data_IF_773480108557
#
_entry.id   IF_773480108557
#
_cell.length_a   1.000
_cell.length_b   1.000
_cell.length_c   1.000
_cell.angle_alpha   90.00
_cell.angle_beta   90.00
_cell.angle_gamma   90.00
#
_symmetry.space_group_name_H-M   'P 1'
#
loop_
_entity.id
_entity.type
_entity.pdbx_description
1 polymer ?
#
# COMPACT_ATOMS: atom_id res chain seq x y z
N UNK A 1 20.54 8.00 -13.43
CA UNK A 1 19.84 8.44 -12.25
C UNK A 1 19.58 7.04 -11.40
N UNK A 2 20.13 7.11 -9.94
CA UNK A 2 19.91 5.97 -9.15
C UNK A 2 18.39 5.05 -9.25
N UNK A 3 18.32 3.86 -9.06
CA UNK A 3 16.67 3.70 -8.76
C UNK A 3 15.93 4.49 -7.60
N UNK A 4 16.99 4.85 -6.52
CA UNK A 4 16.41 5.28 -5.42
C UNK A 4 16.03 7.18 -5.74
N UNK A 5 16.60 7.57 -6.10
CA UNK A 5 16.16 8.64 -6.91
C UNK A 5 15.11 8.95 -7.58
N UNK A 6 14.46 8.00 -8.39
CA UNK A 6 13.79 7.49 -8.81
C UNK A 6 12.50 7.61 -8.48
N UNK A 7 12.34 6.90 -7.24
CA UNK A 7 11.37 6.51 -6.50
C UNK A 7 11.19 7.22 -5.46
N UNK A 8 11.68 8.61 -5.26
CA UNK A 8 12.07 9.12 -4.24
C UNK A 8 11.07 10.88 -5.00
N UNK A 9 11.32 11.05 -6.46
CA UNK A 9 11.42 11.60 -7.05
C UNK A 9 10.00 11.50 -7.78
N UNK A 10 9.44 10.25 -7.64
CA UNK A 10 8.18 9.40 -7.84
C UNK A 10 6.73 9.72 -6.23
N UNK A 11 7.40 9.55 -5.60
CA UNK A 11 6.79 9.52 -4.44
C UNK A 11 6.38 11.03 -3.77
N UNK A 12 7.16 12.28 -4.26
CA UNK A 12 7.44 13.69 -4.19
C UNK A 12 6.28 14.32 -5.58
N UNK A 13 6.23 13.16 -6.63
CA UNK A 13 5.34 13.89 -7.48
C UNK A 13 4.16 13.52 -7.63
N UNK A 14 3.74 12.43 -7.17
CA UNK A 14 2.47 11.85 -6.43
C UNK A 14 1.62 11.70 -5.35
N UNK A 15 2.83 11.86 -4.49
CA UNK A 15 2.29 11.78 -2.99
C UNK A 15 2.17 10.37 -2.23
N UNK A 16 1.94 10.14 -1.61
CA UNK A 16 1.96 8.56 -1.01
C UNK A 16 0.55 7.95 -1.38
N UNK A 17 -0.82 8.44 -1.05
CA UNK A 17 -1.94 8.43 -1.45
C UNK A 17 -2.41 7.76 -3.02
N UNK A 18 -1.54 8.29 -3.63
CA UNK A 18 -2.13 8.15 -4.71
C UNK A 18 -1.20 6.82 -5.40
N UNK A 19 0.05 6.83 -4.81
CA UNK A 19 0.94 5.43 -5.13
C UNK A 19 0.86 4.24 -4.15
N UNK A 20 -0.37 4.52 -3.13
CA UNK A 20 -0.99 3.40 -1.98
C UNK A 20 -1.92 2.87 -2.92
N UNK A 21 -2.59 4.04 -3.87
CA UNK A 21 -3.69 2.97 -4.21
C UNK A 21 -3.78 2.88 -5.79
N UNK A 22 -2.49 3.04 -6.68
CA UNK A 22 -1.83 2.32 -7.46
C UNK A 22 -1.13 0.99 -7.24
N UNK A 23 -0.94 0.85 -6.41
CA UNK A 23 -0.51 -0.46 -6.03
C UNK A 23 -1.75 -0.95 -5.48
N UNK A 24 -2.77 -0.75 -5.23
CA UNK A 24 -4.16 -1.29 -4.42
C UNK A 24 -4.33 -1.78 -5.98
N UNK A 25 -4.64 -0.95 -6.94
CA UNK A 25 -5.64 -1.07 -8.15
C UNK A 25 -4.69 -2.24 -9.25
N UNK A 26 -2.79 -2.24 -8.89
CA UNK A 26 -2.62 -3.56 -9.46
C UNK A 26 -2.96 -4.84 -8.57
N UNK A 27 -2.84 -5.06 -7.32
CA UNK A 27 -2.80 -6.03 -6.71
C UNK A 27 -4.27 -6.50 -6.93
N UNK A 28 -5.52 -5.93 -7.07
CA UNK A 28 -6.84 -6.31 -7.33
C UNK A 28 -7.12 -7.15 -8.56
N UNK A 29 -6.42 -6.52 -9.74
CA UNK A 29 -5.97 -6.72 -10.91
C UNK A 29 -5.55 -8.20 -11.27
N UNK A 30 -4.03 -8.51 -10.16
CA UNK A 30 -3.64 -9.54 -10.22
C UNK A 30 -4.73 -10.59 -9.53
N UNK A 31 -5.54 -9.96 -8.42
CA UNK A 31 -6.77 -11.36 -7.18
C UNK A 31 -7.73 -11.96 -8.48
N UNK A 32 -7.98 -10.43 -9.61
CA UNK A 32 -8.74 -11.08 -10.94
C UNK A 32 -8.13 -12.03 -11.77
N UNK A 33 -7.07 -11.72 -12.05
CA UNK A 33 -6.32 -12.81 -12.69
C UNK A 33 -6.49 -14.07 -12.64
N UNK A 34 -5.80 -14.16 -10.86
CA UNK A 34 -5.88 -15.53 -10.22
C UNK A 34 -7.17 -16.09 -9.97
N UNK A 35 -8.57 -15.54 -9.37
CA UNK A 35 -9.58 -16.13 -9.45
C UNK A 35 -10.45 -16.63 -11.08
N UNK A 36 -9.79 -15.82 -11.78
CA UNK A 36 -10.63 -16.49 -13.26
C UNK A 36 -9.60 -17.82 -13.71
N UNK A 37 -8.40 -18.08 -13.22
CA UNK A 37 -7.57 -19.17 -13.70
C UNK A 37 -7.46 -20.22 -12.79
N UNK A 38 -7.67 -19.73 -11.42
CA UNK A 38 -8.26 -21.03 -10.07
C UNK A 38 -9.04 -22.45 -10.69
N UNK A 39 -9.69 -22.09 -11.60
CA UNK A 39 -10.51 -23.16 -11.78
C UNK A 39 -9.82 -24.04 -13.34
N UNK A 40 -8.68 -23.57 -13.64
CA UNK A 40 -7.92 -24.20 -14.74
C UNK A 40 -6.37 -24.94 -14.44
N UNK A 41 -6.03 -24.10 -13.10
CA UNK A 41 -4.90 -25.15 -12.77
C UNK A 41 -4.45 -25.53 -11.75
N UNK A 42 -6.14 -26.21 -10.68
CA UNK A 42 -6.03 -27.08 -9.87
C UNK A 42 -5.48 -28.41 -10.16
N UNK A 43 -4.66 -28.50 -10.98
CA UNK A 43 -4.12 -29.63 -11.82
C UNK A 43 -2.73 -29.46 -11.73
N UNK A 44 -2.36 -28.54 -11.44
CA UNK A 44 -0.41 -28.10 -11.24
C UNK A 44 -0.22 -28.14 -10.18
N UNK A 45 1.40 -29.02 -10.14
CA UNK A 45 2.16 -29.58 -8.71
C UNK A 45 2.31 -28.35 -8.05
N UNK A 46 2.13 -27.23 -8.10
CA UNK A 46 2.72 -25.64 -7.72
C UNK A 46 1.66 -25.05 -7.16
N UNK A 47 0.40 -25.79 -6.39
CA UNK A 47 -0.54 -24.74 -5.91
C UNK A 47 0.04 -24.09 -4.88
N UNK A 48 1.23 -23.85 -4.59
CA UNK A 48 1.54 -22.47 -3.07
C UNK A 48 1.84 -21.63 -4.43
N UNK A 49 2.75 -21.37 -5.51
CA UNK A 49 2.65 -20.23 -6.33
C UNK A 49 1.55 -19.58 -6.52
N UNK A 50 0.63 -20.14 -7.35
CA UNK A 50 -0.73 -20.04 -8.20
C UNK A 50 -1.25 -18.95 -7.26
N UNK A 51 -1.82 -19.63 -5.66
CA UNK A 51 -2.52 -18.90 -4.94
C UNK A 51 -1.96 -17.48 -4.65
N UNK A 52 -0.69 -17.11 -5.20
CA UNK A 52 -0.40 -15.54 -4.83
C UNK A 52 -0.36 -14.98 -5.59
N UNK A 53 -1.25 -13.61 -5.13
CA UNK A 53 -1.87 -12.59 -6.07
C UNK A 53 -0.38 -12.17 -7.04
N UNK A 54 0.82 -11.93 -6.32
CA UNK A 54 1.84 -12.03 -6.81
C UNK A 54 2.67 -12.25 -7.89
N UNK A 55 2.06 -13.65 -7.89
CA UNK A 55 2.62 -14.70 -9.09
C UNK A 55 1.79 -14.10 -10.62
N UNK A 56 0.46 -13.61 -10.44
CA UNK A 56 -0.48 -13.25 -11.67
C UNK A 56 0.02 -11.92 -11.99
N UNK A 57 1.30 -10.96 -11.32
CA UNK A 57 1.27 -9.93 -11.88
C UNK A 57 2.27 -10.03 -12.77
N UNK A 58 2.20 -9.07 -14.13
CA UNK A 58 3.29 -8.72 -15.55
C UNK A 58 4.64 -8.59 -14.89
N UNK A 59 5.38 -8.80 -15.96
CA UNK A 59 6.43 -8.12 -15.75
C UNK A 59 6.69 -7.05 -14.97
N UNK A 60 6.07 -5.51 -15.86
CA UNK A 60 5.47 -4.18 -15.62
C UNK A 60 5.03 -4.16 -14.60
N UNK A 61 3.83 -4.39 -14.08
CA UNK A 61 3.18 -4.51 -12.59
C UNK A 61 4.36 -5.01 -11.47
N UNK A 62 4.73 -6.07 -11.36
CA UNK A 62 5.99 -6.34 -10.47
C UNK A 62 7.28 -4.96 -10.67
N UNK A 63 7.87 -4.20 -11.79
CA UNK A 63 8.82 -3.33 -11.69
C UNK A 63 7.99 -1.81 -11.26
N UNK A 64 6.91 -1.94 -11.37
CA UNK A 64 5.69 -0.61 -10.83
C UNK A 64 5.52 -0.80 -9.10
N UNK A 65 5.14 -1.94 -8.49
CA UNK A 65 5.10 -2.06 -7.42
C UNK A 65 6.12 -2.10 -6.80
N UNK A 66 7.43 -2.85 -7.52
CA UNK A 66 8.89 -2.67 -6.68
C UNK A 66 9.16 -0.80 -6.73
N UNK A 67 9.45 -0.31 -7.20
CA UNK A 67 9.27 1.03 -7.66
C UNK A 67 8.64 1.86 -6.11
N UNK A 68 6.98 1.12 -6.09
CA UNK A 68 6.08 1.90 -4.95
C UNK A 68 6.54 1.67 -4.01
N UNK A 69 7.04 0.44 -3.55
CA UNK A 69 7.52 -0.08 -1.92
C UNK A 69 8.96 0.68 -1.80
N UNK A 70 9.49 0.77 -2.77
CA UNK A 70 10.75 1.68 -2.53
C UNK A 70 10.53 2.71 -2.35
N UNK A 71 9.86 3.64 -3.09
CA UNK A 71 9.37 4.97 -2.52
C UNK A 71 8.45 4.88 -1.09
N UNK A 72 7.85 4.18 -1.39
CA UNK A 72 7.02 4.12 0.45
C UNK A 72 7.90 4.35 1.26
N UNK A 73 8.90 2.97 1.09
CA UNK A 73 10.33 2.96 2.61
C UNK A 73 11.04 4.03 2.67
N UNK A 74 11.55 4.60 1.37
CA UNK A 74 12.65 5.62 1.57
C UNK A 74 12.17 6.91 1.99
N UNK A 75 10.69 6.96 1.87
CA UNK A 75 9.87 8.44 1.78
C UNK A 75 8.86 8.36 2.99
N UNK A 76 8.63 7.18 4.00
CA UNK A 76 7.38 7.38 5.09
C UNK A 76 8.79 7.42 6.40
N UNK A 77 8.59 8.00 7.57
CA UNK A 77 9.38 7.70 8.42
C UNK A 77 8.11 6.78 9.44
N UNK A 78 7.68 5.36 10.08
CA UNK A 78 7.02 4.58 10.35
C UNK A 78 6.84 5.37 12.07
N UNK A 79 7.96 5.66 12.44
CA UNK A 79 8.10 5.78 13.83
C UNK A 79 7.50 7.58 14.18
N UNK A 80 7.79 8.29 13.33
CA UNK A 80 7.28 9.75 13.10
C UNK A 80 5.54 9.30 12.94
N UNK A 81 5.52 8.47 12.00
CA UNK A 81 3.63 8.49 11.77
C UNK A 81 3.17 7.85 12.94
N UNK A 82 3.54 6.93 13.55
CA UNK A 82 3.07 6.55 14.42
C UNK A 82 2.86 7.84 15.87
N UNK A 83 3.91 8.44 15.88
CA UNK A 83 3.68 10.07 17.13
C UNK A 83 2.55 10.62 16.61
N UNK A 84 2.44 11.07 15.47
CA UNK A 84 1.27 11.87 14.86
C UNK A 84 0.22 11.07 15.05
N UNK A 85 -0.30 9.90 14.60
CA UNK A 85 -1.09 9.01 14.99
C UNK A 85 -1.57 8.67 16.60
N UNK A 86 -0.22 8.54 17.89
CA UNK A 86 -1.12 9.14 18.76
C UNK A 86 -1.30 10.49 19.20
N UNK A 87 -0.74 11.38 18.54
CA UNK A 87 -0.82 12.54 19.03
C UNK A 87 -2.53 12.89 18.49
N UNK A 88 -3.05 12.84 17.32
CA UNK A 88 -4.73 12.73 16.89
C UNK A 88 -5.23 12.51 17.94
N UNK A 89 -4.94 11.03 18.56
CA UNK A 89 -6.09 10.35 19.21
C UNK A 89 -6.03 10.91 20.21
N UNK A 90 -5.21 11.82 21.05
CA UNK A 90 -4.95 12.29 21.93
C UNK A 90 -5.60 14.09 21.65
N UNK A 91 -5.47 14.38 20.87
CA UNK A 91 -6.68 15.11 20.49
C UNK A 91 -7.95 15.53 20.56
N UNK A 92 -8.28 14.55 19.48
CA UNK A 92 -9.63 13.72 19.35
C UNK A 92 -10.28 13.56 21.12
N UNK A 93 -9.07 12.71 21.94
CA UNK A 93 -10.03 12.79 23.38
C UNK A 93 -10.47 14.71 23.80
N UNK A 94 -9.41 14.76 23.80
CA UNK A 94 -9.58 16.59 24.58
C UNK A 94 -10.19 17.49 23.75
N UNK A 95 -10.38 17.16 22.09
CA UNK A 95 -12.02 17.99 22.03
C UNK A 95 -13.72 17.11 22.17
N UNK A 96 -13.36 16.01 22.61
CA UNK A 96 -14.65 14.94 23.28
C UNK A 96 -14.97 15.43 24.33
N UNK A 97 -13.87 15.82 25.08
CA UNK A 97 -14.14 16.29 26.61
C UNK A 97 -14.70 17.48 26.83
N UNK A 98 -13.78 18.40 25.92
CA UNK A 98 -14.55 19.69 25.73
C UNK A 98 -15.71 19.71 25.25
N UNK A 99 -16.19 19.50 24.65
CA UNK A 99 -18.13 19.26 23.91
C UNK A 99 -18.36 18.31 24.90
N UNK A 100 -18.21 17.66 25.71
CA UNK A 100 -18.96 17.33 26.58
C UNK A 100 -18.93 18.12 28.18
N UNK A 101 -18.00 19.08 27.99
CA UNK A 101 -17.75 20.01 29.05
C UNK A 101 -18.89 21.16 28.85
N UNK A 102 -18.93 21.67 27.53
CA UNK A 102 -19.74 22.45 26.90
C UNK A 102 -21.24 22.81 26.73
N UNK A 103 -21.74 20.93 26.63
CA UNK A 103 -23.15 20.34 26.77
C UNK A 103 -23.64 20.32 28.51
N UNK A 104 -22.85 20.55 29.10
CA UNK A 104 -23.46 20.11 31.03
C UNK A 104 -23.45 21.86 31.12
#
# INVERSE_FOLDING_TARGET
>A
MKVEELAIKRFNRFGREALTNISERISLRAEARMKNNINYEASADCWISINTPQHWLTVAEKKVIHSISLALMLCTNPAEEARQRNLARVQERRERRKALSLAA
#
